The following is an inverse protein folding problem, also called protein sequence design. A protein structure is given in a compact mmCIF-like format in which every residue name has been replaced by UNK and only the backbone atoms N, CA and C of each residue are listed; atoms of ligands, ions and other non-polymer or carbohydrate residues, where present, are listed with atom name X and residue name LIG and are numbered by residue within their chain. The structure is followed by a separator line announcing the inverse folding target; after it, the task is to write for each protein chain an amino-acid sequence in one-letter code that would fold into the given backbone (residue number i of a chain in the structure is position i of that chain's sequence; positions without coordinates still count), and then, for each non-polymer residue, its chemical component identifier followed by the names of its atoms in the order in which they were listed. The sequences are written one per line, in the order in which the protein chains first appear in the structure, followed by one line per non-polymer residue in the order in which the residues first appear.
data_IF_159363696966
#
_entry.id   IF_159363696966
#
_cell.length_a   1.000
_cell.length_b   1.000
_cell.length_c   1.000
_cell.angle_alpha   90.00
_cell.angle_beta   90.00
_cell.angle_gamma   90.00
#
_symmetry.space_group_name_H-M   'P 1'
#
loop_
_entity.id
_entity.type
_entity.pdbx_description
1 polymer ?
#
# COMPACT_ATOMS: atom_id res chain seq x y z
N UNK A 1 3.25 6.16 16.99
CA UNK A 1 2.42 6.01 15.78
C UNK A 1 2.74 5.21 14.78
N UNK A 2 2.88 4.46 14.28
CA UNK A 2 2.95 2.84 13.09
C UNK A 2 3.97 3.83 11.91
N UNK A 3 5.26 4.13 11.99
CA UNK A 3 6.29 4.83 10.75
C UNK A 3 5.66 3.93 9.75
N UNK A 4 6.08 2.51 9.99
CA UNK A 4 5.87 1.65 9.03
C UNK A 4 4.41 2.00 7.72
N UNK A 5 3.61 1.96 8.71
CA UNK A 5 2.34 2.27 7.37
C UNK A 5 1.96 3.71 7.13
N UNK A 6 2.69 4.90 7.60
CA UNK A 6 2.87 5.81 6.74
C UNK A 6 3.80 5.70 5.66
N UNK A 7 4.81 5.26 5.80
CA UNK A 7 5.75 4.60 4.75
C UNK A 7 5.52 4.08 3.55
N UNK A 8 4.54 3.23 4.12
CA UNK A 8 3.80 2.21 2.93
C UNK A 8 3.20 2.85 1.91
N UNK A 9 2.28 4.12 2.95
CA UNK A 9 0.83 4.45 2.25
C UNK A 9 1.58 5.77 1.05
N UNK A 10 2.66 6.16 1.50
CA UNK A 10 3.92 7.30 0.85
C UNK A 10 4.05 6.03 -0.45
N UNK A 11 4.97 5.28 -0.41
CA UNK A 11 5.65 4.35 -1.39
C UNK A 11 4.48 4.11 -2.53
N UNK A 12 3.12 3.50 -2.16
CA UNK A 12 2.56 3.40 -2.97
C UNK A 12 1.85 4.10 -3.67
N UNK A 13 1.63 5.51 -2.81
CA UNK A 13 1.52 6.62 -3.84
C UNK A 13 2.10 7.32 -4.75
N UNK A 14 3.36 7.37 -4.19
CA UNK A 14 3.90 7.87 -5.64
C UNK A 14 4.44 6.58 -6.31
N UNK A 15 4.54 5.71 -6.64
CA UNK A 15 4.64 4.39 -7.35
C UNK A 15 3.34 4.56 -8.04
N UNK A 16 1.69 5.23 -7.73
CA UNK A 16 1.17 5.44 -8.86
C UNK A 16 0.51 6.25 -9.07
N UNK A 17 1.92 7.75 -8.63
CA UNK A 17 1.61 8.59 -8.99
C UNK A 17 2.19 8.86 -10.82
N UNK A 18 3.71 7.87 -10.15
CA UNK A 18 4.62 7.63 -11.44
C UNK A 18 3.94 6.78 -12.38
N UNK A 19 3.39 5.84 -11.88
CA UNK A 19 2.34 4.67 -13.24
C UNK A 19 1.17 4.41 -12.46
N UNK A 20 0.04 5.63 -12.80
CA UNK A 20 -1.32 5.24 -12.85
C UNK A 20 -1.71 3.79 -12.66
N UNK A 21 -1.27 2.85 -13.70
CA UNK A 21 -1.76 1.86 -14.63
C UNK A 21 -0.86 0.45 -13.48
N UNK A 22 -0.06 1.16 -12.73
CA UNK A 22 0.50 -0.09 -12.11
C UNK A 22 -0.45 -0.96 -10.76
N UNK A 23 0.29 -2.45 -11.03
CA UNK A 23 -0.92 -2.96 -10.34
C UNK A 23 -0.94 -2.91 -9.01
N UNK A 24 -1.78 -2.64 -8.16
CA UNK A 24 -1.81 -1.86 -7.03
C UNK A 24 -1.83 -3.36 -5.98
N UNK A 25 -1.99 -4.28 -6.01
CA UNK A 25 -2.27 -5.37 -5.34
C UNK A 25 -0.06 -5.82 -5.19
N UNK A 26 0.62 -5.67 -6.53
CA UNK A 26 1.43 -5.94 -6.16
C UNK A 26 2.80 -4.79 -5.63
N UNK A 27 2.05 -3.41 -5.79
CA UNK A 27 2.83 -2.52 -4.79
C UNK A 27 2.63 -2.73 -3.85
N UNK A 28 1.44 -3.04 -3.06
CA UNK A 28 0.88 -3.14 -1.39
C UNK A 28 1.72 -4.65 -0.95
N UNK A 29 1.96 -5.70 -1.51
CA UNK A 29 2.38 -6.51 -1.60
C UNK A 29 4.24 -6.36 -0.95
N UNK A 30 4.87 -5.32 -1.94
CA UNK A 30 6.19 -4.92 -2.00
C UNK A 30 5.58 -4.08 -0.77
N UNK A 31 5.29 -3.21 -0.53
CA UNK A 31 5.41 -2.31 0.67
C UNK A 31 4.99 -3.42 2.00
N UNK A 32 4.23 -3.99 1.98
CA UNK A 32 4.25 -5.46 3.01
C UNK A 32 5.17 -5.61 3.51
N UNK A 33 5.95 -6.73 2.56
CA UNK A 33 7.15 -7.19 2.96
C UNK A 33 8.07 -5.73 3.04
N UNK A 34 8.42 -4.80 2.57
CA UNK A 34 9.53 -3.84 2.77
C UNK A 34 9.32 -3.29 4.06
N UNK A 35 8.09 -2.55 4.52
CA UNK A 35 8.02 -2.11 5.59
C UNK A 35 7.30 -3.40 6.99
N UNK A 36 7.39 -4.33 6.76
CA UNK A 36 7.04 -5.36 7.57
C UNK A 36 6.00 -4.60 8.51
N UNK A 37 4.80 -4.92 7.01
CA UNK A 37 3.36 -5.17 7.89
C UNK A 37 3.08 -5.84 8.09
N UNK A 38 1.45 -6.01 9.11
CA UNK A 38 1.11 -6.96 9.35
C UNK A 38 0.02 -7.26 8.58
N UNK A 39 -0.26 -8.71 8.57
CA UNK A 39 -1.82 -9.00 8.01
C UNK A 39 -2.84 -7.92 7.67
N UNK A 40 -2.83 -7.57 8.46
CA UNK A 40 -4.26 -6.60 8.91
C UNK A 40 -3.88 -5.51 8.20
N UNK A 41 -2.29 -4.89 8.00
CA UNK A 41 -2.50 -3.23 7.93
C UNK A 41 -2.15 -3.86 6.10
N UNK A 42 -1.39 -4.80 5.70
CA UNK A 42 -1.71 -5.25 4.31
C UNK A 42 -3.07 -5.29 3.43
N UNK A 43 -4.13 -5.88 4.63
CA UNK A 43 -5.53 -6.10 4.24
C UNK A 43 -6.52 -4.72 4.10
N UNK A 44 -5.83 -3.54 4.97
CA UNK A 44 -6.08 -2.03 5.17
C UNK A 44 -5.86 -1.61 3.80
N UNK A 45 -4.22 -1.40 3.54
CA UNK A 45 -3.90 -1.05 2.32
C UNK A 45 -4.63 -1.14 0.88
N UNK A 46 -5.45 -2.96 0.75
CA UNK A 46 -5.74 -3.35 -0.51
C UNK A 46 -6.97 -2.89 -0.36
N UNK A 47 -7.95 -2.85 0.80
CA UNK A 47 -9.11 -2.13 1.06
C UNK A 47 -9.27 -0.63 0.00
N UNK A 48 -8.27 0.17 1.11
CA UNK A 48 -7.91 1.27 0.52
C UNK A 48 -8.07 2.14 -0.99
N UNK A 49 -6.90 1.34 -1.63
CA UNK A 49 -6.28 1.73 -3.09
C UNK A 49 -7.08 0.70 -3.49
N UNK A 50 -7.18 -0.81 -3.64
CA UNK A 50 -8.02 -1.94 -4.65
C UNK A 50 -9.37 -1.62 -4.78
N UNK A 51 -9.56 -1.65 -3.79
CA UNK A 51 -11.36 -1.92 -3.53
C UNK A 51 -12.38 -0.87 -3.45
N UNK A 52 -11.64 0.67 -3.25
CA UNK A 52 -12.30 1.73 -3.22
C UNK A 52 -13.67 1.81 -2.79
N UNK A 53 -13.73 1.35 -1.50
CA UNK A 53 -15.17 1.64 -0.50
C UNK A 53 -15.69 2.56 -0.22
N UNK A 54 -16.27 3.56 -1.02
CA UNK A 54 -16.54 4.83 -0.41
C UNK A 54 -17.37 4.71 0.57
#
# INVERSE_FOLDING_TARGET
MDDSMEKAIRFISEELKENPSADRLKLIERAGREFNLSPIQTEFLTEKFVLNKV
#
